data_IF_067703488819
#
_entry.id   IF_067703488819
#
_cell.length_a   1.000
_cell.length_b   1.000
_cell.length_c   1.000
_cell.angle_alpha   90.00
_cell.angle_beta   90.00
_cell.angle_gamma   90.00
#
_symmetry.space_group_name_H-M   'P 1'
#
loop_
_entity.id
_entity.type
_entity.pdbx_description
1 polymer ?
#
# COMPACT_ATOMS: atom_id res chain seq x y z
N UNK A 1 -33.95 33.16 -19.30
CA UNK A 1 -34.50 32.79 -20.04
C UNK A 1 -33.91 31.06 -19.70
N UNK A 2 -34.52 29.93 -19.78
CA UNK A 2 -34.35 28.67 -20.41
C UNK A 2 -34.53 28.71 -21.75
N UNK A 3 -33.20 28.17 -22.24
CA UNK A 3 -33.42 27.61 -23.30
C UNK A 3 -33.42 25.83 -23.55
N UNK A 4 -33.69 25.48 -24.77
CA UNK A 4 -33.33 24.00 -24.76
C UNK A 4 -32.60 23.69 -26.02
N UNK A 5 -31.35 23.06 -25.52
CA UNK A 5 -30.32 22.64 -26.20
C UNK A 5 -30.26 21.24 -26.35
N UNK A 6 -29.66 20.93 -27.51
CA UNK A 6 -29.47 19.40 -27.64
C UNK A 6 -28.01 19.32 -28.21
N UNK A 7 -27.25 17.83 -28.04
CA UNK A 7 -25.86 17.79 -28.43
C UNK A 7 -25.54 16.12 -28.31
N UNK A 8 -24.25 15.96 -29.06
CA UNK A 8 -23.52 14.65 -28.71
C UNK A 8 -22.44 15.05 -28.26
N UNK A 9 -22.19 13.93 -27.61
CA UNK A 9 -21.08 13.18 -26.92
C UNK A 9 -20.65 12.26 -27.41
N UNK A 10 -19.03 12.45 -28.10
CA UNK A 10 -18.38 11.65 -28.85
C UNK A 10 -16.97 11.26 -27.78
N UNK A 11 -16.04 10.11 -28.39
CA UNK A 11 -14.69 10.04 -27.78
C UNK A 11 -13.82 10.59 -28.77
N UNK A 12 -12.57 10.03 -28.46
CA UNK A 12 -11.00 11.12 -29.57
C UNK A 12 -10.77 10.45 -30.67
N UNK A 13 -12.39 9.37 -31.32
CA UNK A 13 -11.95 8.82 -32.18
C UNK A 13 -13.35 8.57 -33.01
N UNK A 14 -14.58 9.77 -32.57
CA UNK A 14 -15.36 10.38 -33.12
C UNK A 14 -16.56 8.90 -32.61
N UNK A 15 -16.43 7.84 -31.47
CA UNK A 15 -17.33 7.07 -31.32
C UNK A 15 -18.73 7.70 -30.46
N UNK A 16 -19.53 7.65 -30.42
CA UNK A 16 -20.43 7.91 -29.49
C UNK A 16 -20.38 7.12 -28.16
N UNK A 17 -20.19 8.07 -26.99
CA UNK A 17 -20.12 7.34 -25.53
C UNK A 17 -21.81 8.10 -24.84
N UNK A 18 -21.95 6.53 -25.10
CA UNK A 18 -23.75 6.30 -24.42
C UNK A 18 -23.70 6.09 -22.74
N UNK A 19 -24.38 7.20 -22.17
CA UNK A 19 -24.82 7.07 -20.89
C UNK A 19 -23.89 8.02 -20.26
N UNK A 20 -23.19 8.81 -20.94
CA UNK A 20 -22.13 9.86 -20.13
C UNK A 20 -23.40 10.81 -19.66
N UNK A 21 -22.65 11.55 -18.12
CA UNK A 21 -23.59 12.14 -18.01
C UNK A 21 -23.32 13.67 -18.26
N UNK A 22 -24.60 14.55 -18.54
CA UNK A 22 -24.77 16.29 -18.89
C UNK A 22 -25.08 16.79 -17.76
N UNK A 23 -24.57 17.74 -17.04
CA UNK A 23 -25.17 18.52 -15.51
C UNK A 23 -24.79 20.14 -16.06
N UNK A 24 -26.18 20.67 -15.92
CA UNK A 24 -25.54 21.94 -16.02
C UNK A 24 -25.52 22.64 -14.16
N UNK A 25 -24.59 23.70 -14.54
CA UNK A 25 -24.00 24.01 -12.83
C UNK A 25 -24.61 24.89 -12.41
N UNK A 26 -25.49 26.01 -13.27
CA UNK A 26 -26.46 27.03 -12.81
C UNK A 26 -27.86 26.50 -12.61
N UNK A 27 -28.64 26.17 -13.49
CA UNK A 27 -29.66 25.39 -13.63
C UNK A 27 -29.98 23.95 -13.31
N UNK A 28 -28.92 22.98 -12.36
CA UNK A 28 -28.64 21.84 -11.49
C UNK A 28 -29.82 21.06 -12.15
N UNK A 29 -30.09 21.20 -13.47
CA UNK A 29 -30.71 20.24 -14.40
C UNK A 29 -29.45 18.80 -14.84
N UNK A 30 -29.84 17.98 -15.30
CA UNK A 30 -29.35 17.03 -15.65
C UNK A 30 -29.68 16.06 -16.27
N UNK A 31 -28.89 15.00 -17.38
CA UNK A 31 -29.31 14.13 -18.07
C UNK A 31 -28.35 13.19 -18.92
N UNK A 32 -28.73 12.15 -19.41
CA UNK A 32 -27.41 11.35 -19.74
C UNK A 32 -27.88 11.21 -20.96
N UNK A 33 -26.53 10.53 -21.78
CA UNK A 33 -27.06 10.77 -23.87
C UNK A 33 -27.74 8.90 -23.55
N UNK A 34 -28.04 9.39 -25.16
CA UNK A 34 -28.68 8.22 -25.65
C UNK A 34 -27.55 7.29 -26.50
N UNK A 35 -27.77 5.85 -27.02
CA UNK A 35 -27.33 5.13 -27.47
C UNK A 35 -26.59 5.57 -28.62
N UNK A 36 -27.18 6.97 -29.41
CA UNK A 36 -26.14 7.58 -30.36
C UNK A 36 -24.91 8.69 -30.10
N UNK A 37 -25.03 8.65 -28.39
CA UNK A 37 -24.40 9.76 -27.46
C UNK A 37 -25.31 11.31 -27.89
N UNK A 38 -26.62 11.36 -28.00
CA UNK A 38 -27.14 12.92 -27.92
C UNK A 38 -27.77 12.65 -26.72
N UNK A 39 -28.19 13.89 -26.34
CA UNK A 39 -28.86 14.67 -25.15
C UNK A 39 -29.40 16.15 -25.67
N UNK A 40 -30.53 15.95 -24.61
CA UNK A 40 -31.50 17.36 -24.53
C UNK A 40 -31.45 17.41 -23.16
N UNK A 41 -31.60 18.65 -23.26
CA UNK A 41 -31.46 19.63 -21.85
C UNK A 41 -32.08 20.72 -22.01
N UNK A 42 -32.70 21.51 -20.69
CA UNK A 42 -33.52 22.93 -20.71
C UNK A 42 -32.84 23.31 -19.71
N UNK A 43 -31.58 24.50 -20.01
CA UNK A 43 -30.90 25.25 -19.31
C UNK A 43 -30.83 26.48 -19.62
N UNK A 44 -30.36 27.56 -18.92
CA UNK A 44 -30.32 29.07 -18.98
C UNK A 44 -29.14 28.94 -20.20
N UNK A 45 -29.52 30.05 -20.96
CA UNK A 45 -28.77 30.49 -21.77
C UNK A 45 -27.36 30.57 -21.33
N UNK A 46 -26.66 31.03 -20.12
CA UNK A 46 -25.02 31.05 -19.83
C UNK A 46 -25.07 30.39 -18.79
N UNK A 47 -25.65 29.45 -18.80
CA UNK A 47 -24.87 27.65 -18.32
C UNK A 47 -23.91 27.55 -18.31
N UNK A 48 -23.20 26.55 -17.76
CA UNK A 48 -22.10 25.40 -18.27
C UNK A 48 -22.22 24.47 -17.83
N UNK A 49 -21.98 23.68 -18.93
CA UNK A 49 -22.39 22.07 -18.48
C UNK A 49 -21.12 21.12 -18.18
N UNK A 50 -21.16 20.40 -17.30
CA UNK A 50 -20.25 19.35 -16.79
C UNK A 50 -20.56 17.96 -17.58
N UNK A 51 -19.77 17.68 -18.39
CA UNK A 51 -19.92 16.25 -18.76
C UNK A 51 -19.03 15.34 -18.69
N UNK A 52 -19.53 13.97 -18.09
CA UNK A 52 -18.99 13.02 -17.47
C UNK A 52 -19.35 11.89 -17.46
N UNK A 53 -17.96 11.39 -17.74
CA UNK A 53 -18.58 9.88 -17.76
C UNK A 53 -17.22 8.71 -17.36
N UNK A 54 -17.81 7.08 -17.52
CA UNK A 54 -16.38 6.88 -16.07
C UNK A 54 -15.24 6.66 -17.45
N UNK A 55 -14.26 6.65 -17.27
CA UNK A 55 -12.92 6.12 -17.81
C UNK A 55 -12.77 7.31 -18.97
N UNK A 56 -13.13 8.85 -18.39
CA UNK A 56 -13.10 9.49 -19.31
C UNK A 56 -12.46 10.99 -18.59
N UNK A 57 -12.14 12.01 -19.05
CA UNK A 57 -11.84 13.04 -18.42
C UNK A 57 -12.89 13.81 -18.33
N UNK A 58 -13.53 14.50 -17.37
CA UNK A 58 -14.47 15.45 -17.18
C UNK A 58 -14.51 16.89 -18.17
N UNK A 59 -15.18 17.05 -18.80
CA UNK A 59 -15.24 18.25 -19.44
C UNK A 59 -16.42 19.47 -18.91
N UNK A 60 -16.07 20.94 -19.38
CA UNK A 60 -17.03 22.19 -19.10
C UNK A 60 -16.94 22.66 -20.28
N UNK A 61 -18.30 23.10 -21.09
CA UNK A 61 -18.41 23.99 -21.59
C UNK A 61 -19.51 24.74 -21.52
N UNK A 62 -19.49 26.26 -22.44
CA UNK A 62 -20.54 27.11 -21.75
C UNK A 62 -21.26 26.90 -22.95
N UNK A 63 -22.50 26.92 -22.48
CA UNK A 63 -23.93 27.29 -23.35
C UNK A 63 -23.85 28.47 -24.30
N UNK A 64 -23.31 29.58 -23.81
CA UNK A 64 -23.17 30.50 -24.56
C UNK A 64 -24.48 30.95 -25.87
N UNK A 65 -25.40 30.87 -25.50
CA UNK A 65 -26.74 30.37 -26.40
C UNK A 65 -26.47 29.85 -27.47
N UNK A 66 -25.91 28.45 -27.42
CA UNK A 66 -25.91 27.59 -28.41
C UNK A 66 -27.03 26.53 -28.51
N UNK A 67 -27.69 26.26 -29.50
CA UNK A 67 -28.62 25.20 -28.92
C UNK A 67 -28.17 23.69 -29.80
N UNK A 68 -27.03 23.82 -30.59
CA UNK A 68 -26.43 22.59 -30.64
C UNK A 68 -25.05 22.54 -29.78
N UNK A 69 -24.70 21.43 -29.41
CA UNK A 69 -22.91 21.23 -29.11
C UNK A 69 -22.80 20.13 -29.00
N UNK A 70 -21.35 19.90 -29.26
CA UNK A 70 -20.53 18.87 -29.60
C UNK A 70 -19.83 18.82 -28.65
N UNK A 71 -19.50 17.52 -28.06
CA UNK A 71 -18.26 17.67 -26.91
C UNK A 71 -17.49 16.32 -27.11
N UNK A 72 -16.31 16.69 -27.70
CA UNK A 72 -15.28 14.97 -27.43
C UNK A 72 -14.65 14.81 -26.23
N UNK A 73 -14.99 14.03 -25.71
CA UNK A 73 -14.50 13.21 -24.25
C UNK A 73 -13.39 12.68 -24.81
N UNK A 74 -11.58 12.84 -23.89
CA UNK A 74 -10.89 12.35 -24.08
C UNK A 74 -10.75 11.28 -23.21
N UNK A 75 -10.47 10.34 -23.23
CA UNK A 75 -10.06 9.10 -22.45
C UNK A 75 -8.98 9.57 -21.14
N UNK A 76 -9.45 9.33 -20.29
CA UNK A 76 -8.46 9.27 -18.89
C UNK A 76 -7.33 8.07 -18.63
N UNK A 77 -6.80 8.14 -19.89
CA UNK A 77 -5.48 6.95 -19.35
C UNK A 77 -4.76 6.95 -18.04
N UNK A 78 -4.96 8.15 -17.03
CA UNK A 78 -4.62 8.03 -15.64
C UNK A 78 -5.66 7.02 -15.14
N UNK A 79 -6.70 6.62 -14.90
CA UNK A 79 -7.85 5.90 -14.59
C UNK A 79 -7.99 4.41 -14.73
N UNK A 80 -7.42 4.81 -15.75
CA UNK A 80 -8.24 2.48 -16.47
C UNK A 80 -6.46 2.08 -17.20
N UNK A 81 -5.37 1.74 -16.99
CA UNK A 81 -4.86 1.59 -17.26
C UNK A 81 -3.66 1.18 -15.74
N UNK A 82 -4.26 0.31 -15.03
CA UNK A 82 -3.60 -0.96 -14.09
C UNK A 82 -2.68 -1.48 -15.11
N UNK A 83 -1.52 -1.16 -15.53
CA UNK A 83 -0.72 -2.14 -16.79
C UNK A 83 -0.07 -2.72 -15.55
N UNK A 84 -0.26 -4.39 -15.53
CA UNK A 84 0.22 -5.32 -15.56
C UNK A 84 2.04 -5.74 -16.12
N UNK A 85 2.43 -5.75 -15.16
CA UNK A 85 4.03 -6.07 -16.07
C UNK A 85 3.84 -7.71 -16.38
N UNK A 86 3.92 -7.97 -17.57
CA UNK A 86 3.84 -10.07 -17.42
C UNK A 86 5.36 -9.74 -17.88
N UNK A 87 5.85 -10.95 -17.94
CA UNK A 87 7.13 -11.82 -18.30
C UNK A 87 7.86 -10.80 -19.40
N UNK A 88 9.46 -10.68 -18.95
CA UNK A 88 10.33 -9.90 -19.97
C UNK A 88 9.69 -8.46 -19.83
N UNK A 89 9.30 -7.69 -18.94
CA UNK A 89 8.86 -6.03 -19.14
C UNK A 89 7.83 -6.13 -19.93
N UNK A 90 7.28 -7.11 -20.61
CA UNK A 90 6.21 -6.53 -21.09
C UNK A 90 5.04 -6.14 -20.72
N UNK A 91 4.34 -4.94 -20.46
CA UNK A 91 3.60 -3.89 -19.99
C UNK A 91 2.28 -4.96 -20.96
N UNK A 92 1.02 -5.06 -20.30
CA UNK A 92 -0.20 -5.00 -20.71
C UNK A 92 -1.41 -4.88 -20.14
N UNK A 93 -2.42 -4.68 -20.87
CA UNK A 93 -3.52 -4.10 -19.77
C UNK A 93 -4.50 -5.02 -19.35
N UNK A 94 -4.17 -5.15 -17.93
CA UNK A 94 -4.73 -5.90 -16.36
C UNK A 94 -6.19 -6.86 -17.21
N UNK A 95 -6.87 -6.08 -17.55
CA UNK A 95 -8.13 -6.55 -18.51
C UNK A 95 -7.99 -7.55 -19.54
N UNK A 96 -6.80 -7.25 -20.22
CA UNK A 96 -6.35 -8.05 -21.73
C UNK A 96 -5.67 -9.47 -21.47
N UNK A 97 -5.31 -9.72 -20.01
CA UNK A 97 -4.34 -11.08 -19.35
C UNK A 97 -5.64 -12.17 -18.86
N UNK A 98 -5.65 -13.09 -19.24
CA UNK A 98 -6.23 -14.22 -19.07
C UNK A 98 -5.73 -15.16 -17.68
N UNK A 99 -4.42 -14.39 -16.80
CA UNK A 99 -3.82 -15.60 -16.13
C UNK A 99 -4.20 -15.39 -14.72
N UNK A 100 -3.96 -15.22 -13.28
CA UNK A 100 -4.28 -15.19 -11.99
C UNK A 100 -2.83 -14.25 -11.86
N UNK A 101 -3.14 -12.97 -12.12
CA UNK A 101 -2.12 -11.76 -11.63
C UNK A 101 -2.94 -10.95 -10.59
N UNK A 102 -2.21 -10.63 -9.81
CA UNK A 102 -2.61 -9.58 -8.83
C UNK A 102 -1.64 -8.39 -9.24
N UNK A 103 -1.42 -7.07 -8.81
CA UNK A 103 -0.90 -6.56 -9.29
C UNK A 103 -1.07 -5.06 -7.61
N UNK A 104 -0.58 -4.16 -7.54
CA UNK A 104 -0.19 -2.99 -6.72
C UNK A 104 0.58 -2.11 -7.37
N UNK A 105 0.00 -0.91 -7.50
CA UNK A 105 0.61 -0.06 -7.87
C UNK A 105 0.96 0.86 -6.87
N UNK A 106 2.11 2.30 -7.28
CA UNK A 106 2.32 2.91 -6.55
C UNK A 106 1.51 3.78 -5.27
N UNK A 107 0.56 4.27 -5.82
CA UNK A 107 -0.30 5.25 -4.78
C UNK A 107 -0.61 4.22 -4.03
N UNK A 108 -0.56 2.72 -3.92
CA UNK A 108 -1.55 1.95 -2.76
C UNK A 108 0.07 1.86 -1.94
N UNK A 109 1.27 1.62 -2.23
CA UNK A 109 2.41 1.50 -1.57
C UNK A 109 3.13 2.73 -1.06
N UNK A 110 2.66 4.12 -1.60
CA UNK A 110 2.94 5.28 -1.00
C UNK A 110 2.26 5.59 0.71
N UNK A 111 1.34 5.15 1.20
CA UNK A 111 0.09 4.80 1.85
C UNK A 111 0.81 4.24 2.82
N UNK A 112 2.10 3.27 2.51
CA UNK A 112 2.87 2.23 3.62
C UNK A 112 3.83 2.42 4.60
N UNK A 113 3.75 2.50 5.38
CA UNK A 113 4.46 2.57 7.00
C UNK A 113 5.17 1.85 7.12
N UNK A 114 5.93 1.29 6.41
CA UNK A 114 6.93 0.07 6.76
C UNK A 114 8.18 0.54 6.41
N UNK A 115 9.00 -0.41 7.10
CA UNK A 115 10.54 -0.15 7.23
C UNK A 115 11.22 -0.76 5.94
N UNK A 116 10.72 -1.90 5.35
CA UNK A 116 10.95 -2.40 4.62
C UNK A 116 9.82 -2.59 3.04
N UNK A 117 10.54 -2.99 1.59
CA UNK A 117 9.41 -2.92 0.82
C UNK A 117 8.65 -4.14 0.95
N UNK A 118 9.22 -5.64 1.30
CA UNK A 118 7.83 -6.77 1.54
C UNK A 118 6.77 -6.23 2.59
N UNK A 119 7.72 -5.78 3.48
CA UNK A 119 6.48 -4.85 4.58
C UNK A 119 5.36 -4.26 3.94
N UNK A 120 6.05 -2.98 3.28
CA UNK A 120 4.67 -2.52 2.41
C UNK A 120 3.65 -3.15 2.03
N UNK A 121 4.46 -4.29 1.18
CA UNK A 121 2.81 -5.23 0.25
C UNK A 121 2.18 -5.87 1.29
N UNK A 122 2.56 -5.97 2.92
CA UNK A 122 1.41 -6.90 3.36
C UNK A 122 0.05 -6.33 3.08
N UNK A 123 -0.57 -7.62 3.19
CA UNK A 123 -2.30 -7.38 3.40
C UNK A 123 -2.27 -6.71 1.94
N UNK A 124 -1.36 -6.58 0.73
CA UNK A 124 -2.47 -5.56 -0.27
C UNK A 124 -2.28 -6.45 -1.52
N UNK A 125 -1.84 -7.80 -1.60
CA UNK A 125 -1.76 -8.86 -2.79
C UNK A 125 -2.59 -10.53 -2.41
N UNK A 126 -3.91 -10.07 -3.51
CA UNK A 126 -4.52 -11.39 -2.94
C UNK A 126 -4.02 -12.36 -3.30
N UNK A 127 -4.12 -13.96 -2.41
CA UNK A 127 -3.20 -15.24 -2.80
C UNK A 127 -1.75 -14.60 -2.07
N UNK A 128 -1.32 -14.11 -1.68
CA UNK A 128 0.26 -13.84 -0.75
C UNK A 128 0.27 -13.84 0.37
N UNK A 129 0.75 -14.84 1.06
CA UNK A 129 1.05 -14.75 2.35
C UNK A 129 2.34 -13.78 2.77
N UNK A 130 2.43 -13.38 3.92
CA UNK A 130 3.57 -12.80 4.16
C UNK A 130 3.69 -13.21 5.89
N UNK A 131 4.56 -14.05 6.00
CA UNK A 131 5.34 -14.41 7.02
C UNK A 131 6.35 -13.92 8.11
N UNK A 132 6.31 -13.18 9.04
CA UNK A 132 7.02 -12.45 10.60
C UNK A 132 7.86 -13.19 10.93
N UNK A 133 8.85 -13.28 10.47
CA UNK A 133 9.78 -14.54 11.91
C UNK A 133 9.95 -14.01 13.14
N UNK A 134 10.26 -12.53 13.05
CA UNK A 134 10.28 -11.53 14.11
C UNK A 134 10.15 -10.73 14.13
N UNK A 135 10.21 -9.66 15.73
CA UNK A 135 9.58 -8.44 15.60
C UNK A 135 10.83 -7.34 15.38
N UNK A 136 12.54 -7.79 14.87
CA UNK A 136 13.14 -6.76 14.95
C UNK A 136 13.37 -5.80 13.97
N UNK A 137 13.60 -4.26 14.28
CA UNK A 137 14.22 -3.29 13.86
C UNK A 137 14.39 -3.54 12.41
N UNK A 138 13.73 -3.38 11.06
CA UNK A 138 14.46 -3.64 9.66
C UNK A 138 14.04 -4.91 8.82
N UNK A 139 13.26 -5.93 9.93
CA UNK A 139 12.95 -7.14 9.78
C UNK A 139 12.34 -7.13 8.70
N UNK A 140 12.24 -8.24 7.71
CA UNK A 140 11.53 -7.99 6.50
C UNK A 140 10.70 -9.40 6.52
N UNK A 141 8.86 -9.41 6.65
CA UNK A 141 8.34 -10.56 6.53
C UNK A 141 8.92 -11.37 5.36
N UNK A 142 8.99 -12.78 5.38
CA UNK A 142 8.61 -13.48 4.11
C UNK A 142 7.50 -13.62 3.04
N UNK A 143 7.80 -13.94 1.80
CA UNK A 143 6.60 -13.57 0.64
C UNK A 143 6.36 -15.33 0.82
N UNK A 144 5.33 -15.47 0.59
CA UNK A 144 5.00 -17.16 0.11
C UNK A 144 3.83 -16.87 -0.91
N UNK A 145 3.52 -17.02 -2.07
CA UNK A 145 2.59 -17.65 -3.05
C UNK A 145 1.75 -18.62 -2.95
N UNK A 146 0.24 -18.74 -2.38
CA UNK A 146 -0.33 -19.61 -2.02
C UNK A 146 0.36 -20.79 -0.49
N UNK A 147 1.27 -20.74 -0.29
CA UNK A 147 1.86 -21.23 0.87
C UNK A 147 2.80 -22.19 0.34
N UNK A 148 3.36 -21.65 -1.26
CA UNK A 148 4.03 -22.65 -1.60
C UNK A 148 5.58 -21.93 -1.44
N UNK A 149 6.49 -22.03 -1.38
CA UNK A 149 7.83 -21.76 -0.35
C UNK A 149 7.73 -20.18 -1.19
N UNK A 150 9.27 -19.76 -1.10
CA UNK A 150 9.79 -18.69 -1.41
C UNK A 150 9.70 -18.60 -3.06
N UNK A 151 9.00 -17.27 -3.43
CA UNK A 151 8.74 -17.28 -5.09
C UNK A 151 10.22 -16.71 -5.63
N UNK A 152 10.24 -16.69 -6.95
CA UNK A 152 11.35 -15.91 -7.84
C UNK A 152 10.87 -14.51 -7.97
N UNK A 153 11.62 -13.87 -7.84
CA UNK A 153 11.53 -12.33 -7.58
C UNK A 153 12.68 -12.10 -8.56
N UNK A 154 11.65 -10.86 -9.45
CA UNK A 154 12.02 -10.41 -10.98
C UNK A 154 12.10 -8.75 -10.16
N UNK A 155 13.55 -7.72 -10.54
CA UNK A 155 13.45 -6.48 -10.49
C UNK A 155 13.96 -5.83 -11.89
N UNK A 156 13.06 -5.05 -12.33
CA UNK A 156 12.98 -4.50 -13.24
C UNK A 156 13.57 -5.40 -14.73
N UNK A 157 13.31 -6.82 -14.86
CA UNK A 157 13.54 -8.04 -15.58
C UNK A 157 15.12 -8.82 -15.17
N UNK A 158 15.30 -8.96 -13.81
CA UNK A 158 16.36 -9.27 -13.67
C UNK A 158 16.16 -9.93 -12.58
N UNK A 159 16.53 -11.32 -12.31
CA UNK A 159 16.12 -11.62 -11.42
C UNK A 159 16.77 -11.80 -9.90
N UNK A 160 16.45 -11.31 -8.80
CA UNK A 160 16.96 -11.11 -7.74
C UNK A 160 17.07 -11.92 -6.19
N UNK A 161 17.00 -11.62 -5.24
CA UNK A 161 17.07 -12.30 -4.11
C UNK A 161 16.17 -11.13 -3.14
N UNK A 162 15.29 -12.08 -2.31
CA UNK A 162 14.61 -11.06 -1.23
C UNK A 162 15.47 -9.92 -0.84
N UNK A 163 16.91 -10.30 -0.06
CA UNK A 163 16.93 -8.98 0.51
C UNK A 163 17.39 -7.87 -0.53
N UNK A 164 17.70 -7.83 -1.88
CA UNK A 164 17.70 -7.30 -2.67
C UNK A 164 16.01 -6.40 -2.94
N UNK A 165 15.15 -7.26 -2.97
CA UNK A 165 13.95 -6.57 -2.50
C UNK A 165 13.91 -5.60 -1.35
N UNK A 166 14.39 -5.48 -0.10
CA UNK A 166 14.19 -5.68 0.46
C UNK A 166 14.46 -3.98 1.04
N UNK A 167 15.83 -3.93 0.37
CA UNK A 167 16.76 -2.94 0.04
C UNK A 167 15.99 -1.97 -0.70
N UNK A 168 15.13 -2.03 -1.46
CA UNK A 168 14.72 -1.01 -2.41
C UNK A 168 13.74 -0.09 -1.17
N UNK A 169 13.74 1.26 -1.67
CA UNK A 169 12.59 2.07 -1.23
C UNK A 169 11.16 1.90 -1.84
N UNK A 170 10.15 1.69 -0.84
CA UNK A 170 9.03 1.46 -1.47
C UNK A 170 8.51 2.25 -2.32
N UNK A 171 9.07 3.72 -1.71
CA UNK A 171 8.21 4.73 -2.90
C UNK A 171 9.12 4.96 -4.06
N UNK A 172 10.42 3.87 -4.58
CA UNK A 172 11.03 3.91 -5.83
C UNK A 172 10.14 2.75 -6.37
N UNK A 173 9.36 1.91 -6.08
CA UNK A 173 8.57 1.25 -6.92
C UNK A 173 7.42 1.55 -7.73
N UNK A 174 7.26 1.72 -8.70
CA UNK A 174 6.09 1.96 -9.86
C UNK A 174 5.11 0.58 -9.47
N UNK A 175 5.04 -0.25 -9.59
CA UNK A 175 4.30 -1.23 -9.24
C UNK A 175 4.75 -2.93 -9.39
N UNK A 176 4.07 -3.65 -8.49
CA UNK A 176 4.51 -5.26 -8.08
C UNK A 176 3.02 -5.86 -9.08
N UNK A 177 3.46 -6.58 -9.59
CA UNK A 177 2.89 -7.81 -10.15
C UNK A 177 2.96 -9.07 -9.48
N UNK A 178 2.03 -10.04 -9.20
CA UNK A 178 2.30 -11.58 -8.81
C UNK A 178 1.58 -12.51 -9.70
N UNK A 179 2.61 -12.78 -10.41
CA UNK A 179 2.27 -14.08 -11.27
C UNK A 179 2.07 -15.72 -10.61
N UNK A 180 0.97 -15.75 -11.06
CA UNK A 180 0.51 -17.27 -10.43
C UNK A 180 0.14 -18.08 -11.20
N UNK A 181 0.91 -19.52 -11.06
CA UNK A 181 -0.12 -20.67 -12.19
C UNK A 181 0.81 -20.71 -13.42
N UNK A 182 -0.22 -20.72 -14.27
CA UNK A 182 0.50 -20.33 -15.74
C UNK A 182 1.13 -19.59 -15.94
N UNK A 183 1.01 -18.42 -15.16
CA UNK A 183 1.49 -16.90 -15.52
C UNK A 183 3.05 -17.26 -15.20
N UNK A 184 2.90 -17.76 -14.20
CA UNK A 184 5.03 -17.67 -13.89
C UNK A 184 5.51 -18.49 -14.84
N UNK A 185 4.55 -19.20 -15.94
CA UNK A 185 5.52 -20.48 -16.61
C UNK A 185 6.76 -19.80 -17.30
N UNK A 186 6.90 -18.70 -18.00
CA UNK A 186 7.20 -18.39 -19.16
C UNK A 186 8.71 -17.85 -18.09
N UNK A 187 8.97 -17.83 -17.00
CA UNK A 187 10.08 -17.86 -15.96
C UNK A 187 10.41 -19.49 -16.03
N UNK A 188 10.35 -20.43 -16.32
CA UNK A 188 10.52 -21.81 -16.42
C UNK A 188 10.46 -22.41 -14.81
N UNK A 189 10.93 -23.83 -14.68
CA UNK A 189 11.16 -24.34 -13.51
C UNK A 189 11.09 -23.63 -12.55
N UNK A 190 12.38 -22.62 -11.91
CA UNK A 190 12.52 -21.60 -10.86
C UNK A 190 11.48 -20.62 -10.59
N UNK A 191 10.24 -20.80 -11.45
CA UNK A 191 9.00 -19.82 -10.73
C UNK A 191 7.85 -20.82 -10.89
N UNK A 192 7.87 -22.05 -10.12
CA UNK A 192 7.40 -23.26 -9.72
C UNK A 192 6.12 -22.71 -8.24
N UNK A 193 7.28 -21.96 -7.35
CA UNK A 193 6.63 -21.02 -6.14
C UNK A 193 5.73 -19.81 -6.52
N UNK A 194 5.81 -19.49 -8.26
CA UNK A 194 5.01 -18.15 -8.81
C UNK A 194 6.19 -17.20 -8.58
N UNK A 195 6.09 -15.74 -9.07
CA UNK A 195 7.05 -14.47 -9.58
C UNK A 195 6.49 -13.64 -9.22
N UNK A 196 7.28 -13.01 -8.04
CA UNK A 196 6.85 -11.32 -8.15
C UNK A 196 8.12 -11.18 -8.90
N UNK A 197 6.87 -9.56 -9.89
CA UNK A 197 7.86 -8.90 -10.90
C UNK A 197 8.02 -7.65 -10.07
N UNK A 198 8.74 -7.06 -9.83
CA UNK A 198 8.77 -5.32 -9.77
C UNK A 198 8.98 -4.69 -10.53
N UNK A 199 8.34 -3.28 -10.97
CA UNK A 199 9.26 -2.17 -11.76
C UNK A 199 9.40 -1.31 -10.95
N UNK A 200 10.11 -0.58 -11.31
CA UNK A 200 10.75 0.76 -10.67
C UNK A 200 10.15 2.13 -11.01
N UNK A 201 10.11 3.25 -10.36
CA UNK A 201 10.01 4.28 -11.05
C UNK A 201 10.93 4.49 -12.23
N UNK A 202 10.18 5.33 -13.02
CA UNK A 202 11.53 5.77 -14.39
C UNK A 202 10.87 7.25 -15.04
N UNK A 203 11.88 7.81 -15.48
CA UNK A 203 11.73 9.46 -16.27
C UNK A 203 10.76 9.16 -17.20
N UNK A 204 9.59 9.95 -17.32
CA UNK A 204 9.00 9.83 -18.90
C UNK A 204 9.44 10.63 -19.60
N UNK A 205 9.11 10.38 -20.90
CA UNK A 205 10.11 11.19 -22.49
C UNK A 205 8.67 12.54 -22.31
N UNK A 206 9.56 13.58 -22.15
CA UNK A 206 9.20 15.24 -22.51
C UNK A 206 8.29 15.19 -21.37
N UNK A 207 9.15 15.16 -19.92
CA UNK A 207 8.51 15.09 -18.67
C UNK A 207 9.58 16.33 -18.13
N UNK A 208 8.60 17.68 -17.99
CA UNK A 208 9.23 18.29 -17.26
C UNK A 208 9.72 18.20 -16.06
N UNK A 209 10.78 18.89 -15.26
CA UNK A 209 11.90 18.26 -14.22
C UNK A 209 10.31 18.63 -12.80
N UNK A 210 10.34 16.92 -12.18
CA UNK A 210 9.52 16.72 -11.03
C UNK A 210 10.42 16.48 -9.97
N UNK A 211 10.10 17.43 -8.94
CA UNK A 211 10.80 16.58 -7.44
C UNK A 211 9.81 16.66 -6.64
N UNK A 212 9.84 15.37 -5.75
CA UNK A 212 9.00 15.20 -4.79
C UNK A 212 9.79 14.42 -3.45
N UNK A 213 8.75 15.05 -2.26
CA UNK A 213 9.67 14.80 -1.12
C UNK A 213 8.51 14.37 -0.30
N UNK A 214 8.67 13.20 0.17
CA UNK A 214 7.69 12.24 1.14
C UNK A 214 8.80 12.53 2.53
N UNK A 215 7.97 12.26 3.62
CA UNK A 215 8.71 12.06 5.08
C UNK A 215 7.60 11.51 5.70
N UNK A 216 7.73 10.97 7.32
CA UNK A 216 7.12 10.63 8.43
C UNK A 216 7.88 10.20 9.36
N UNK A 217 7.11 10.90 10.83
CA UNK A 217 7.74 10.89 12.33
C UNK A 217 6.63 10.55 13.00
N UNK A 218 6.89 8.89 14.00
CA UNK A 218 6.09 8.72 14.35
C UNK A 218 6.77 7.60 15.67
N UNK A 219 5.89 7.22 16.39
CA UNK A 219 6.56 5.56 17.61
C UNK A 219 5.45 4.80 17.21
N UNK A 220 6.23 4.05 17.52
CA UNK A 220 5.83 2.39 17.15
C UNK A 220 5.76 1.98 19.31
N UNK A 221 4.34 2.01 19.51
CA UNK A 221 4.10 1.60 21.30
C UNK A 221 3.75 0.22 21.12
N UNK A 222 4.73 -0.81 22.09
CA UNK A 222 3.94 -2.11 22.12
C UNK A 222 2.69 -1.92 22.88
N UNK A 223 1.78 -3.28 21.78
CA UNK A 223 0.67 -3.68 22.46
C UNK A 223 0.33 -4.94 23.04
N UNK A 224 -0.98 -5.22 23.86
CA UNK A 224 -0.97 -6.56 23.87
C UNK A 224 0.40 -7.28 24.25
N UNK A 225 0.99 -7.02 25.02
CA UNK A 225 2.43 -7.55 25.54
C UNK A 225 1.10 -8.81 26.83
N UNK A 226 1.80 -9.67 27.19
CA UNK A 226 1.73 -10.76 28.17
C UNK A 226 1.75 -9.84 29.81
N UNK A 227 0.74 -9.99 30.17
CA UNK A 227 1.05 -9.34 31.89
C UNK A 227 1.65 -10.66 32.59
N UNK A 228 2.59 -10.18 33.20
CA UNK A 228 2.79 -11.64 34.12
C UNK A 228 2.21 -11.62 35.41
N UNK A 229 2.20 -12.42 36.16
CA UNK A 229 1.39 -12.45 37.22
C UNK A 229 2.38 -12.08 38.34
N UNK A 230 1.79 -11.49 39.13
CA UNK A 230 2.45 -10.81 40.23
C UNK A 230 3.15 -11.78 41.01
N UNK A 231 4.21 -11.45 42.01
CA UNK A 231 5.28 -12.26 43.20
C UNK A 231 4.33 -13.00 43.78
N UNK A 232 3.42 -12.06 44.11
CA UNK A 232 2.34 -12.40 45.07
C UNK A 232 1.35 -13.65 44.19
N UNK A 233 0.42 -13.38 43.60
CA UNK A 233 -0.19 -14.32 42.80
C UNK A 233 0.67 -15.69 42.30
N UNK A 234 1.99 -15.78 41.97
CA UNK A 234 2.58 -16.42 41.81
C UNK A 234 2.74 -17.58 42.70
N UNK A 235 3.20 -16.69 43.87
CA UNK A 235 3.89 -17.86 44.93
C UNK A 235 2.48 -18.14 45.48
N UNK A 236 1.19 -17.81 45.27
CA UNK A 236 -0.22 -18.33 46.22
C UNK A 236 -0.65 -19.55 45.10
N UNK A 237 -0.14 -19.51 43.82
CA UNK A 237 -0.46 -20.51 43.22
C UNK A 237 0.41 -21.85 42.69
N UNK A 238 1.60 -21.61 43.69
CA UNK A 238 2.34 -22.31 43.64
C UNK A 238 2.32 -23.28 45.12
N UNK A 239 1.83 -22.39 46.57
CA UNK A 239 1.47 -23.11 47.70
C UNK A 239 0.17 -23.79 47.41
N UNK A 240 -0.46 -23.16 46.35
CA UNK A 240 -2.24 -23.53 46.32
C UNK A 240 -1.99 -25.34 45.21
N UNK A 241 -0.94 -25.41 44.29
CA UNK A 241 -0.36 -26.50 43.60
C UNK A 241 0.29 -27.67 44.79
N UNK A 242 0.86 -27.22 45.54
CA UNK A 242 1.80 -28.03 46.71
C UNK A 242 0.56 -28.77 47.68
N UNK A 243 -0.15 -27.58 47.84
CA UNK A 243 -1.24 -28.17 48.93
C UNK A 243 -2.13 -28.82 48.36
N UNK A 244 -2.44 -29.23 46.83
CA UNK A 244 -3.62 -29.94 46.34
C UNK A 244 -2.68 -31.38 45.93
N UNK A 245 -1.23 -31.85 45.65
CA UNK A 245 -0.68 -32.47 45.37
C UNK A 245 0.08 -33.26 46.13
N UNK A 246 -0.29 -32.72 47.50
CA UNK A 246 0.55 -32.93 48.65
C UNK A 246 1.88 -33.15 48.68
N UNK A 247 2.70 -32.52 48.09
CA UNK A 247 4.15 -31.93 47.94
C UNK A 247 4.59 -31.11 49.14
N UNK A 248 5.97 -31.61 49.92
CA UNK A 248 6.04 -30.54 50.66
C UNK A 248 6.08 -29.12 50.07
N UNK A 249 5.84 -28.04 50.93
CA UNK A 249 6.21 -26.64 51.02
C UNK A 249 7.30 -26.16 50.66
N UNK A 250 7.71 -25.57 49.76
CA UNK A 250 8.76 -24.99 49.13
C UNK A 250 8.93 -23.40 49.79
N UNK A 251 7.56 -22.61 49.48
CA UNK A 251 7.36 -21.40 50.58
C UNK A 251 6.76 -21.17 51.53
N UNK A 252 7.24 -20.79 52.83
CA UNK A 252 6.86 -20.68 54.15
C UNK A 252 5.63 -19.89 54.37
N UNK A 253 4.88 -19.85 54.89
CA UNK A 253 4.01 -18.89 54.86
C UNK A 253 4.30 -17.20 55.79
N UNK A 254 5.43 -17.49 55.94
CA UNK A 254 5.88 -15.85 56.79
C UNK A 254 6.70 -15.39 55.58
N UNK A 255 7.54 -16.58 54.40
CA UNK A 255 7.97 -15.66 53.09
C UNK A 255 7.16 -15.10 52.50
N UNK A 256 5.68 -15.89 52.35
CA UNK A 256 4.52 -15.20 51.72
C UNK A 256 3.86 -14.35 51.75
N UNK A 257 4.34 -14.03 53.24
CA UNK A 257 3.82 -12.76 53.96
C UNK A 257 4.26 -11.40 53.35
N UNK A 258 5.72 -11.73 53.44
CA UNK A 258 6.99 -10.78 53.30
C UNK A 258 6.13 -10.12 51.67
N UNK A 259 6.24 -10.81 50.79
CA UNK A 259 5.34 -10.69 49.66
C UNK A 259 4.32 -9.86 49.47
N UNK A 260 3.41 -10.12 50.29
CA UNK A 260 2.15 -9.23 50.21
C UNK A 260 2.53 -8.54 50.72
N UNK A 261 2.76 -8.08 51.96
CA UNK A 261 3.15 -7.04 52.67
C UNK A 261 3.95 -5.92 52.30
N UNK A 262 5.34 -6.74 50.70
CA UNK A 262 6.38 -5.64 50.53
C UNK A 262 6.89 -5.21 51.44
N UNK A 263 7.69 -5.61 52.00
CA UNK A 263 8.37 -5.40 53.57
C UNK A 263 9.88 -4.52 52.83
N UNK A 264 10.58 -5.20 51.92
CA UNK A 264 11.57 -4.36 51.18
C UNK A 264 11.59 -4.30 49.82
N UNK A 265 12.44 -3.97 49.43
CA UNK A 265 12.90 -4.03 47.88
C UNK A 265 12.71 -5.56 47.16
N UNK A 266 13.35 -6.47 47.98
CA UNK A 266 13.73 -7.98 47.71
C UNK A 266 12.23 -8.98 47.38
N UNK A 267 11.37 -8.27 48.37
CA UNK A 267 10.03 -8.45 48.25
C UNK A 267 8.78 -7.32 47.51
N UNK A 268 9.20 -6.93 46.73
CA UNK A 268 8.61 -6.73 45.55
C UNK A 268 8.26 -6.85 44.48
N UNK A 269 6.69 -7.05 43.73
CA UNK A 269 6.79 -7.98 42.45
C UNK A 269 7.60 -6.53 41.13
N UNK A 270 8.35 -7.27 40.54
CA UNK A 270 8.44 -6.00 39.49
C UNK A 270 7.87 -6.45 38.08
N UNK A 271 7.17 -5.15 37.58
CA UNK A 271 7.00 -5.60 35.78
C UNK A 271 7.52 -5.64 34.84
N UNK A 272 8.75 -6.42 34.92
CA UNK A 272 9.88 -6.72 33.55
C UNK A 272 9.17 -6.20 32.21
N UNK A 273 7.85 -6.78 31.75
CA UNK A 273 7.25 -6.11 30.28
C UNK A 273 7.31 -4.86 30.58
N UNK A 274 7.01 -4.29 31.49
CA UNK A 274 6.72 -2.56 31.35
C UNK A 274 8.29 -1.66 31.50
N UNK A 275 9.14 -2.58 31.90
CA UNK A 275 10.46 -2.03 32.07
C UNK A 275 11.26 -2.64 30.41
N UNK A 276 10.98 -3.28 29.71
CA UNK A 276 11.82 -3.53 28.92
C UNK A 276 11.49 -3.43 27.34
N UNK A 277 10.04 -3.47 27.46
CA UNK A 277 9.30 -2.42 26.64
C UNK A 277 9.60 -1.23 26.46
N UNK A 278 9.35 -0.24 25.37
CA UNK A 278 9.84 0.82 25.25
C UNK A 278 9.15 1.22 24.21
N UNK A 279 8.52 2.84 23.92
CA UNK A 279 7.86 3.48 22.65
C UNK A 279 9.23 3.59 21.76
N UNK A 280 9.00 2.96 20.62
CA UNK A 280 10.50 3.07 19.85
C UNK A 280 9.96 4.59 19.05
N UNK A 281 10.69 5.41 18.58
CA UNK A 281 11.07 6.45 17.30
C UNK A 281 11.24 5.64 15.94
N UNK A 282 9.98 6.16 14.98
CA UNK A 282 10.67 6.10 13.39
C UNK A 282 10.61 7.12 12.84
N UNK A 283 11.75 7.38 11.85
CA UNK A 283 11.72 8.78 11.09
C UNK A 283 12.22 7.63 9.65
N UNK A 284 11.47 8.53 8.13
CA UNK A 284 11.46 8.38 7.34
C UNK A 284 11.32 9.72 6.65
N UNK A 285 12.54 9.75 5.65
CA UNK A 285 12.96 10.74 4.38
C UNK A 285 12.97 10.25 2.80
N UNK A 286 12.24 10.46 1.99
CA UNK A 286 12.69 9.84 0.39
C UNK A 286 12.54 11.28 -0.19
N UNK A 287 13.44 11.70 -1.28
CA UNK A 287 13.33 12.76 -1.90
C UNK A 287 13.55 12.20 -3.23
N UNK A 288 12.95 12.69 -4.47
CA UNK A 288 13.07 11.84 -5.03
C UNK A 288 12.89 12.78 -6.82
N UNK A 289 14.12 12.98 -7.99
CA UNK A 289 13.71 13.74 -9.33
C UNK A 289 13.49 12.85 -9.92
N UNK A 290 12.40 13.27 -11.05
CA UNK A 290 12.18 12.70 -12.27
C UNK A 290 12.35 13.71 -13.57
N UNK A 291 12.53 13.40 -14.69
CA UNK A 291 12.33 14.01 -15.76
C UNK A 291 12.92 13.40 -17.09
N UNK A 292 12.76 14.10 -18.60
CA UNK A 292 13.01 13.69 -19.73
C UNK A 292 13.08 14.12 -20.66
N UNK A 293 13.85 14.05 -21.78
CA UNK A 293 13.78 14.26 -23.09
C UNK A 293 13.04 13.52 -23.81
N UNK A 294 13.69 13.94 -25.06
CA UNK A 294 13.09 12.63 -25.94
C UNK A 294 14.08 11.44 -25.87
N UNK A 295 15.30 12.23 -26.09
CA UNK A 295 16.56 11.28 -26.08
C UNK A 295 16.53 10.56 -24.81
N UNK A 296 17.00 11.44 -23.35
CA UNK A 296 17.15 10.94 -21.99
C UNK A 296 16.08 10.97 -21.15
N UNK A 297 16.13 10.23 -20.29
CA UNK A 297 15.14 9.97 -19.28
C UNK A 297 15.55 9.66 -17.91
N UNK A 298 15.34 10.26 -16.72
CA UNK A 298 16.43 9.87 -15.93
C UNK A 298 15.28 9.91 -14.57
N UNK A 299 15.57 9.41 -13.46
CA UNK A 299 15.12 9.24 -12.00
C UNK A 299 16.15 8.79 -10.84
N UNK A 300 16.00 9.95 -10.11
CA UNK A 300 17.44 9.69 -9.01
C UNK A 300 16.09 9.60 -8.12
N UNK A 301 16.61 9.22 -6.87
CA UNK A 301 16.28 9.21 -5.39
C UNK A 301 17.43 9.03 -4.41
N UNK A 302 17.10 9.81 -3.32
CA UNK A 302 17.37 9.34 -2.07
C UNK A 302 16.23 9.15 -1.00
N UNK A 303 16.88 7.97 0.08
CA UNK A 303 15.64 8.03 0.63
C UNK A 303 16.64 7.47 2.18
N UNK A 304 15.94 7.93 3.31
CA UNK A 304 16.76 7.28 4.83
C UNK A 304 15.50 6.90 5.57
N UNK A 305 15.50 5.55 5.96
CA UNK A 305 14.96 5.10 7.42
C UNK A 305 15.51 4.93 8.39
N UNK A 306 15.16 5.47 9.56
CA UNK A 306 15.48 5.05 11.00
C UNK A 306 14.53 4.52 12.21
N UNK A 307 15.03 3.24 12.77
CA UNK A 307 13.60 2.61 13.09
C UNK A 307 14.42 2.26 14.63
N UNK A 308 13.71 2.87 15.85
CA UNK A 308 14.29 2.24 17.11
C UNK A 308 13.97 1.00 17.37
N UNK A 309 14.67 0.15 18.49
CA UNK A 309 13.94 -0.80 19.13
C UNK A 309 12.93 -1.11 20.52
N UNK A 310 12.08 -1.73 20.29
CA UNK A 310 10.89 -1.39 21.20
C UNK A 310 11.05 -2.03 22.03
N UNK A 311 12.75 -2.74 22.53
CA UNK A 311 12.94 -3.16 23.60
C UNK A 311 14.39 -2.91 24.44
N UNK A 312 14.18 -1.94 25.72
CA UNK A 312 15.51 -1.11 25.89
C UNK A 312 16.62 -2.05 26.04
N UNK A 313 17.44 -1.03 25.81
CA UNK A 313 18.82 -1.61 25.11
C UNK A 313 19.14 -2.32 23.70
N UNK A 314 18.53 -2.31 23.35
CA UNK A 314 18.70 -3.15 21.88
C UNK A 314 18.94 -1.57 20.64
N UNK A 315 19.58 -1.88 19.96
CA UNK A 315 19.96 -1.40 18.58
C UNK A 315 18.76 -1.06 17.50
N UNK A 316 18.51 -0.23 17.32
CA UNK A 316 18.01 0.07 15.85
C UNK A 316 18.45 0.04 14.64
N UNK A 317 17.79 0.03 13.79
CA UNK A 317 17.85 -0.29 11.94
C UNK A 317 17.75 1.15 11.13
N UNK A 318 18.53 1.18 10.55
CA UNK A 318 18.83 2.17 9.90
C UNK A 318 19.36 1.95 8.48
N UNK A 319 18.98 2.52 7.16
CA UNK A 319 18.95 2.31 5.82
C UNK A 319 19.07 3.80 5.07
N UNK A 320 20.08 3.94 4.21
CA UNK A 320 20.31 4.74 3.35
C UNK A 320 19.98 4.32 2.10
N UNK A 321 19.32 4.72 1.12
CA UNK A 321 19.33 4.10 -0.26
C UNK A 321 19.54 5.30 -1.42
#
# INVERSE_FOLDING_TARGET
NNINISGTVVDDQGEAVIGASVVAQKSKNGTITDVEGNFKLSVRSNDVLTISFIGYITQTVPVSGKNNIVVTLKENSMLLDEVVVTGFGLAQKKASVTGAISSVGAQELAHAKSVTATGALVGKLPGVNFRQDNGRPGAAPNIQIRNMGTPLIIIDGVQKDSGNLNNLDFNDIESVSVLKDASAAIYGMQAANGVVVITTKRGQKNQKLKVNVNGYYGWQLPSNYPKPASAEDYLAAIIQTETINGTPRTVTKEEYQKWVDKVDEEHTSFDWYKYIWVSAPQSYINANVSGGTEKVRYYLSLGHIDQEGNIRGFNGFNRTN
#
